data_IF_254919614224
#
_entry.id   IF_254919614224
#
_cell.length_a   1.000
_cell.length_b   1.000
_cell.length_c   1.000
_cell.angle_alpha   90.00
_cell.angle_beta   90.00
_cell.angle_gamma   90.00
#
_symmetry.space_group_name_H-M   'P 1'
#
loop_
_entity.id
_entity.type
_entity.pdbx_description
1 polymer ?
#
# COMPACT_ATOMS: atom_id res chain seq x y z
N UNK A 1 -16.14 5.73 3.35
CA UNK A 1 -14.97 5.95 2.75
C UNK A 1 -14.25 5.59 1.00
N UNK A 2 -14.48 6.73 0.92
CA UNK A 2 -14.14 6.53 -0.46
C UNK A 2 -12.71 5.80 -1.12
N UNK A 3 -12.71 4.52 -0.43
CA UNK A 3 -11.32 3.84 -0.35
C UNK A 3 -11.09 3.10 -1.58
N UNK A 4 -11.99 3.24 -2.65
CA UNK A 4 -11.41 2.46 -3.98
C UNK A 4 -10.02 3.36 -4.97
N UNK A 5 -9.08 2.54 -4.43
CA UNK A 5 -7.70 2.75 -4.74
C UNK A 5 -7.50 2.40 -6.41
N UNK A 6 -7.86 3.16 -7.30
CA UNK A 6 -7.79 2.65 -8.70
C UNK A 6 -6.45 1.63 -9.06
N UNK A 7 -5.48 1.31 -7.95
CA UNK A 7 -4.23 0.66 -7.38
C UNK A 7 -5.07 -0.73 -7.27
N UNK A 8 -6.00 -1.40 -6.19
CA UNK A 8 -6.85 -2.10 -6.10
C UNK A 8 -7.75 -2.81 -7.27
N UNK A 9 -8.00 -2.24 -8.40
CA UNK A 9 -9.00 -2.36 -9.36
C UNK A 9 -7.95 -3.31 -10.43
N UNK A 10 -6.71 -2.26 -10.56
CA UNK A 10 -5.66 -2.68 -11.77
C UNK A 10 -5.03 -4.32 -11.08
N UNK A 11 -4.62 -4.09 -9.93
CA UNK A 11 -4.36 -5.23 -8.90
C UNK A 11 -5.33 -6.59 -9.45
N UNK A 12 -6.53 -6.18 -9.40
CA UNK A 12 -7.72 -7.24 -9.88
C UNK A 12 -7.96 -7.79 -11.30
N UNK A 13 -7.37 -7.12 -12.04
CA UNK A 13 -7.51 -6.75 -13.41
C UNK A 13 -6.15 -7.38 -14.48
N UNK A 14 -5.05 -7.55 -13.56
CA UNK A 14 -4.41 -8.30 -14.15
C UNK A 14 -3.70 -10.07 -13.76
N UNK A 15 -3.14 -10.62 -14.84
CA UNK A 15 -2.79 -12.08 -14.35
C UNK A 15 -1.79 -11.85 -14.19
N UNK A 16 -1.47 -11.83 -12.50
CA UNK A 16 -0.23 -12.60 -11.68
C UNK A 16 1.03 -13.36 -12.27
N UNK A 17 1.53 -12.69 -12.60
CA UNK A 17 3.04 -13.47 -12.62
C UNK A 17 3.59 -13.88 -11.00
N UNK A 18 4.35 -15.21 -11.40
CA UNK A 18 4.87 -15.64 -9.82
C UNK A 18 5.84 -14.78 -9.34
N UNK A 19 6.25 -13.61 -10.01
CA UNK A 19 7.17 -12.25 -9.36
C UNK A 19 6.48 -11.68 -8.93
N UNK A 20 5.14 -11.61 -9.35
CA UNK A 20 4.19 -10.26 -8.88
C UNK A 20 3.54 -11.13 -7.77
N UNK A 21 3.20 -12.60 -7.17
CA UNK A 21 2.96 -13.29 -6.58
C UNK A 21 3.88 -13.15 -5.11
N UNK A 22 4.70 -13.85 -5.70
CA UNK A 22 6.06 -13.12 -4.51
C UNK A 22 5.74 -11.64 -4.07
N UNK A 23 5.72 -10.78 -4.33
CA UNK A 23 5.86 -9.45 -4.21
C UNK A 23 4.36 -9.37 -3.32
N UNK A 24 3.34 -9.47 -3.82
CA UNK A 24 2.01 -9.54 -3.27
C UNK A 24 2.37 -10.20 -1.77
N UNK A 25 2.60 -11.77 -1.68
CA UNK A 25 2.46 -12.02 -0.30
C UNK A 25 4.46 -12.30 0.32
N UNK A 26 4.87 -11.33 -0.01
CA UNK A 26 5.73 -10.51 0.77
C UNK A 26 5.14 -9.01 1.92
N UNK A 27 4.09 -8.03 0.75
CA UNK A 27 3.70 -7.26 1.29
C UNK A 27 2.45 -7.55 2.21
N UNK A 28 1.83 -8.76 2.14
CA UNK A 28 0.68 -9.43 2.73
C UNK A 28 1.73 -9.89 4.20
N UNK A 29 2.50 -10.77 4.44
CA UNK A 29 3.54 -10.84 5.37
C UNK A 29 3.69 -9.80 6.31
N UNK A 30 4.11 -8.58 5.89
CA UNK A 30 4.71 -7.54 6.83
C UNK A 30 3.24 -7.21 7.21
N UNK A 31 2.27 -7.16 6.44
CA UNK A 31 1.46 -6.65 7.23
C UNK A 31 0.15 -7.42 8.32
N UNK A 32 0.95 -8.40 7.98
CA UNK A 32 0.28 -9.34 9.24
C UNK A 32 1.29 -9.36 10.49
N UNK A 33 2.52 -9.22 10.39
CA UNK A 33 3.48 -9.53 11.43
C UNK A 33 3.24 -7.63 11.81
N UNK A 34 2.91 -6.89 11.12
CA UNK A 34 2.17 -5.52 12.04
C UNK A 34 1.26 -5.42 12.80
N UNK A 35 0.25 -6.02 12.26
CA UNK A 35 -1.23 -6.28 12.50
C UNK A 35 -0.81 -7.36 13.88
N UNK A 36 0.32 -8.30 14.12
CA UNK A 36 0.17 -9.26 15.25
C UNK A 36 1.38 -9.10 16.00
N UNK A 37 1.40 -7.68 16.15
CA UNK A 37 2.33 -7.23 17.48
C UNK A 37 1.10 -6.61 18.33
N UNK A 38 0.18 -6.30 18.01
CA UNK A 38 -1.14 -6.02 18.90
C UNK A 38 -2.05 -7.20 19.83
N UNK A 39 -1.65 -8.86 19.14
CA UNK A 39 -1.90 -10.09 19.77
C UNK A 39 -1.78 -10.78 18.58
N UNK A 40 -1.18 -12.12 18.85
CA UNK A 40 -1.46 -13.37 17.65
C UNK A 40 -2.55 -14.18 17.58
N UNK A 41 -3.57 -13.74 18.41
CA UNK A 41 -4.79 -14.64 18.37
C UNK A 41 -6.00 -13.72 17.18
N UNK A 42 -5.93 -14.24 16.46
CA UNK A 42 -6.86 -13.44 15.55
C UNK A 42 -8.49 -13.16 15.74
N UNK A 43 -8.95 -14.33 16.93
CA UNK A 43 -10.07 -14.20 17.35
C UNK A 43 -10.22 -12.82 17.97
N UNK A 44 -8.87 -12.38 18.80
CA UNK A 44 -9.02 -11.19 19.59
C UNK A 44 -8.50 -10.12 18.89
N UNK A 45 -7.97 -10.24 17.68
CA UNK A 45 -7.08 -9.14 16.95
C UNK A 45 -7.97 -8.75 15.97
N UNK A 46 -9.07 -7.96 15.44
CA UNK A 46 -9.70 -7.63 14.34
C UNK A 46 -8.83 -7.69 13.00
N UNK A 47 -7.64 -6.69 13.23
CA UNK A 47 -6.83 -6.60 12.36
C UNK A 47 -5.83 -7.45 11.85
N UNK A 48 -5.42 -8.19 12.99
CA UNK A 48 -4.47 -9.65 12.31
C UNK A 48 -5.86 -10.43 11.47
N UNK A 49 -7.37 -10.65 12.00
CA UNK A 49 -8.02 -11.62 11.28
C UNK A 49 -8.23 -11.09 9.87
N UNK A 50 -8.80 -9.79 9.38
CA UNK A 50 -8.45 -9.04 8.50
C UNK A 50 -7.38 -9.60 7.15
N UNK A 51 -6.20 -8.83 7.73
CA UNK A 51 -4.77 -9.44 7.01
C UNK A 51 -4.82 -10.48 6.81
N UNK A 52 -5.33 -11.95 7.26
CA UNK A 52 -4.95 -13.22 7.27
C UNK A 52 -5.92 -13.48 5.98
N UNK A 53 -7.29 -13.03 5.96
CA UNK A 53 -9.01 -13.09 5.29
C UNK A 53 -7.78 -12.47 3.68
N UNK A 54 -7.19 -12.11 4.23
CA UNK A 54 -6.94 -10.64 3.07
C UNK A 54 -5.55 -11.52 1.74
N UNK A 55 -4.75 -12.46 3.06
CA UNK A 55 -3.87 -13.49 2.44
C UNK A 55 -4.47 -14.58 2.31
N UNK A 56 -5.40 -15.06 2.51
CA UNK A 56 -6.19 -16.35 2.07
C UNK A 56 -6.60 -16.24 0.68
N UNK A 57 -7.73 -14.99 0.58
CA UNK A 57 -8.21 -14.77 -0.50
C UNK A 57 -7.50 -14.42 -1.85
N UNK A 58 -5.60 -14.44 -1.92
CA UNK A 58 -5.05 -14.67 -2.56
C UNK A 58 -4.08 -15.95 -2.36
N UNK A 59 -4.67 -16.68 -1.97
CA UNK A 59 -4.04 -18.24 -2.06
C UNK A 59 -2.86 -18.21 -1.42
N UNK A 60 -2.45 -17.35 0.17
CA UNK A 60 -1.35 -17.36 0.45
C UNK A 60 -1.29 -18.98 1.31
N UNK A 61 -0.08 -19.49 1.24
CA UNK A 61 -0.39 -20.85 1.93
C UNK A 61 -0.27 -20.55 3.60
N UNK A 62 -0.64 -21.22 4.71
CA UNK A 62 -0.78 -21.00 5.77
C UNK A 62 0.25 -21.11 6.55
N UNK A 63 1.36 -21.89 6.05
CA UNK A 63 2.71 -22.01 6.59
C UNK A 63 3.38 -20.69 6.71
N UNK A 64 3.27 -19.94 5.64
CA UNK A 64 3.17 -18.52 5.30
C UNK A 64 2.88 -17.33 6.07
N UNK A 65 1.48 -17.35 6.45
CA UNK A 65 0.64 -16.99 7.19
C UNK A 65 1.59 -17.06 8.79
N UNK A 66 1.99 -18.44 9.51
CA UNK A 66 2.35 -18.64 10.42
C UNK A 66 3.47 -18.03 10.56
N UNK A 67 4.14 -18.12 9.79
CA UNK A 67 5.55 -17.41 9.62
C UNK A 67 5.62 -16.24 9.81
N UNK A 68 4.46 -15.28 9.39
CA UNK A 68 4.32 -13.87 9.26
C UNK A 68 4.21 -13.85 10.50
N UNK A 69 2.93 -14.68 11.43
CA UNK A 69 2.47 -13.83 12.87
C UNK A 69 3.48 -14.14 13.76
N UNK A 70 4.78 -15.47 13.73
CA UNK A 70 5.79 -15.97 14.77
C UNK A 70 6.96 -14.76 14.76
N UNK A 71 6.89 -13.80 13.51
CA UNK A 71 8.12 -12.85 13.22
C UNK A 71 7.75 -11.91 14.59
N UNK A 72 6.38 -11.72 14.84
CA UNK A 72 6.78 -10.80 15.62
C UNK A 72 7.46 -10.71 17.54
N UNK A 73 7.63 -12.62 17.64
CA UNK A 73 8.48 -12.83 18.80
C UNK A 73 9.85 -12.94 18.77
N UNK A 74 10.27 -12.79 17.57
CA UNK A 74 11.71 -12.30 17.33
C UNK A 74 12.22 -11.44 17.33
N UNK A 75 13.07 -10.90 18.66
CA UNK A 75 13.53 -9.60 18.64
C UNK A 75 14.45 -9.56 18.11
N UNK A 76 15.40 -10.28 17.33
CA UNK A 76 16.24 -10.05 16.16
C UNK A 76 16.10 -9.39 15.54
N UNK A 77 14.77 -9.41 14.87
CA UNK A 77 14.27 -8.56 13.80
C UNK A 77 13.64 -7.16 14.13
N UNK A 78 14.55 -6.65 12.71
CA UNK A 78 14.10 -4.89 13.00
C UNK A 78 12.65 -4.34 12.57
N UNK A 79 12.42 -3.76 14.11
CA UNK A 79 10.66 -3.55 13.70
C UNK A 79 10.70 -2.87 12.74
N UNK A 80 9.36 -3.48 12.43
CA UNK A 80 8.39 -2.86 11.38
C UNK A 80 7.52 -1.50 11.63
N UNK A 81 7.70 -0.50 10.78
CA UNK A 81 6.46 0.62 10.98
C UNK A 81 5.46 1.00 9.94
N UNK A 82 4.33 1.06 9.89
CA UNK A 82 3.65 1.88 9.28
C UNK A 82 3.87 3.56 9.07
N UNK A 83 4.02 3.80 7.60
CA UNK A 83 4.34 4.89 7.10
C UNK A 83 3.08 5.42 5.83
N UNK A 84 2.90 6.84 6.70
CA UNK A 84 1.45 7.10 5.83
C UNK A 84 2.04 8.58 4.98
N UNK A 85 1.94 8.75 3.76
CA UNK A 85 2.38 9.35 3.25
C UNK A 85 2.11 10.57 1.99
N UNK A 86 1.46 11.52 1.68
CA UNK A 86 0.48 12.59 1.05
C UNK A 86 0.92 13.40 -0.10
N UNK A 87 0.37 13.15 -1.22
CA UNK A 87 1.12 13.90 -2.58
C UNK A 87 0.19 14.16 -3.53
N UNK A 88 0.38 15.35 -4.20
CA UNK A 88 -0.17 15.85 -5.35
C UNK A 88 0.14 14.81 -6.40
N UNK A 89 -0.79 14.54 -6.80
CA UNK A 89 0.05 14.11 -8.45
C UNK A 89 -0.67 14.49 -9.27
N UNK A 90 -0.51 13.72 -11.15
CA UNK A 90 -0.79 14.68 -12.27
C UNK A 90 -2.68 14.95 -11.94
N UNK A 91 -2.60 16.32 -12.82
CA UNK A 91 -4.27 16.46 -12.26
C UNK A 91 -4.63 17.25 -11.61
N UNK A 92 -3.76 17.56 -10.80
CA UNK A 92 -4.09 17.87 -9.26
C UNK A 92 -4.56 16.53 -8.50
N UNK A 93 -4.65 15.65 -8.48
CA UNK A 93 -5.09 14.71 -7.36
C UNK A 93 -4.24 13.97 -6.48
N UNK A 94 -5.29 14.16 -5.17
CA UNK A 94 -4.85 13.96 -3.97
C UNK A 94 -4.35 12.39 -3.57
N UNK A 95 -3.17 12.32 -3.56
CA UNK A 95 -2.62 10.85 -3.47
C UNK A 95 -2.14 10.74 -1.88
N UNK A 96 -2.63 9.60 -1.43
CA UNK A 96 -1.90 8.43 0.05
C UNK A 96 -1.34 7.39 -0.36
N UNK A 97 -0.31 7.36 0.26
CA UNK A 97 0.63 6.16 -0.05
C UNK A 97 0.76 5.41 1.32
N UNK A 98 0.66 4.29 1.56
CA UNK A 98 0.29 3.51 2.50
C UNK A 98 1.64 2.08 2.84
N UNK A 99 2.78 2.51 3.54
CA UNK A 99 3.70 1.48 3.59
C UNK A 99 4.19 0.96 4.95
N UNK A 100 4.65 -0.34 4.69
CA UNK A 100 4.76 -1.16 5.98
C UNK A 100 6.61 -0.95 5.79
N UNK A 101 7.58 -0.86 6.77
CA UNK A 101 8.97 -0.73 6.45
C UNK A 101 9.67 -0.93 7.50
N UNK A 102 10.80 -1.85 7.25
CA UNK A 102 11.76 -1.05 8.54
C UNK A 102 12.72 -0.36 8.43
N UNK A 103 12.80 0.21 7.56
CA UNK A 103 13.66 1.81 7.57
C UNK A 103 12.82 2.88 6.63
N UNK A 104 12.27 3.70 7.58
CA UNK A 104 11.87 4.95 7.11
C UNK A 104 12.34 5.45 6.21
N UNK A 105 13.56 5.96 6.70
CA UNK A 105 14.38 6.99 5.87
C UNK A 105 14.32 6.27 4.55
N UNK A 106 14.95 4.95 4.21
CA UNK A 106 14.95 4.37 2.36
C UNK A 106 13.51 4.26 2.05
N UNK A 107 12.63 3.89 2.33
CA UNK A 107 11.04 3.93 2.07
C UNK A 107 10.59 5.62 1.88
N UNK A 108 11.01 6.58 2.52
CA UNK A 108 10.44 7.67 2.67
C UNK A 108 11.72 7.90 0.74
N UNK A 109 13.10 7.85 0.76
CA UNK A 109 13.36 8.53 -0.39
C UNK A 109 13.40 7.64 -1.60
N UNK A 110 13.05 6.56 -1.63
CA UNK A 110 12.02 5.69 -2.59
C UNK A 110 10.98 6.06 -3.55
N UNK A 111 10.29 6.81 -2.33
CA UNK A 111 8.77 6.91 -2.40
C UNK A 111 8.59 8.22 -3.16
N UNK A 112 9.18 9.28 -2.81
CA UNK A 112 9.91 10.87 -2.83
C UNK A 112 10.31 10.63 -4.49
N UNK A 113 11.80 9.62 -4.79
CA UNK A 113 11.89 9.65 -5.84
C UNK A 113 11.04 8.92 -6.79
N UNK A 114 9.76 8.49 -6.52
CA UNK A 114 8.69 7.71 -7.58
C UNK A 114 7.78 8.98 -7.96
N UNK A 115 7.54 9.48 -7.07
CA UNK A 115 6.71 10.83 -6.91
C UNK A 115 7.01 11.79 -8.07
N UNK A 116 8.29 12.13 -7.83
CA UNK A 116 8.97 13.05 -8.69
C UNK A 116 9.20 12.94 -9.99
N UNK A 117 9.49 11.46 -10.53
CA UNK A 117 9.55 10.91 -11.65
C UNK A 117 8.64 11.05 -12.56
N UNK A 118 7.61 10.97 -11.28
CA UNK A 118 5.95 10.39 -11.98
C UNK A 118 5.24 12.01 -11.63
N UNK A 119 5.74 13.69 -12.07
CA UNK A 119 4.91 14.37 -12.01
C UNK A 119 4.32 14.87 -10.38
N UNK A 120 4.49 14.08 -9.57
CA UNK A 120 3.80 14.48 -8.39
C UNK A 120 4.67 15.22 -6.98
N UNK A 121 4.01 15.33 -6.17
CA UNK A 121 4.65 16.55 -5.30
C UNK A 121 4.25 15.58 -3.66
N UNK A 122 5.58 15.17 -3.11
CA UNK A 122 5.48 15.33 -1.67
C UNK A 122 4.61 16.48 -0.84
N UNK A 123 3.68 16.31 -0.06
CA UNK A 123 3.21 17.18 0.62
C UNK A 123 2.93 16.50 2.34
N UNK A 124 2.92 17.87 3.31
CA UNK A 124 3.02 17.61 4.61
C UNK A 124 1.70 16.53 4.70
N UNK A 125 2.05 15.94 5.70
CA UNK A 125 0.69 14.37 6.09
C UNK A 125 -0.12 15.54 6.66
N UNK A 126 -1.31 15.38 6.13
CA UNK A 126 -3.09 15.69 6.46
C UNK A 126 -3.31 16.93 5.99
N UNK A 127 -2.39 17.83 5.15
CA UNK A 127 -2.60 18.72 4.34
C UNK A 127 -3.62 18.65 3.39
N UNK A 128 -4.11 17.33 2.31
CA UNK A 128 -4.86 17.32 1.94
C UNK A 128 -6.02 15.99 2.02
N UNK A 129 -6.57 16.41 3.54
CA UNK A 129 -7.53 15.44 4.04
C UNK A 129 -8.98 15.63 3.69
N UNK A 130 -9.37 17.36 3.42
CA UNK A 130 -10.40 17.96 2.93
C UNK A 130 -10.62 17.49 1.52
N UNK A 131 -9.41 16.84 0.66
CA UNK A 131 -9.41 16.64 -0.77
C UNK A 131 -9.86 15.25 -0.72
N UNK A 132 -9.95 14.39 0.41
CA UNK A 132 -9.82 13.10 -0.06
C UNK A 132 -11.45 13.00 -0.21
N UNK A 133 -12.71 13.72 0.55
CA UNK A 133 -14.29 13.93 0.43
C UNK A 133 -14.55 14.66 -0.83
N UNK A 134 -13.53 15.09 -1.71
CA UNK A 134 -13.86 15.68 -3.23
C UNK A 134 -13.53 14.84 -4.10
N UNK A 135 -14.58 13.93 -4.97
CA UNK A 135 -13.98 13.45 -5.93
C UNK A 135 -13.77 14.28 -7.14
N UNK A 136 -12.80 13.98 -7.74
CA UNK A 136 -12.04 14.23 -8.98
C UNK A 136 -11.94 13.80 -10.24
N UNK A 137 -12.55 14.42 -11.17
CA UNK A 137 -13.01 13.38 -12.59
C UNK A 137 -12.31 13.86 -13.23
N UNK A 138 -11.10 13.36 -14.39
CA UNK A 138 -10.30 13.22 -15.04
C UNK A 138 -10.48 13.89 -16.77
N UNK A 139 -10.76 14.76 -17.32
CA UNK A 139 -11.37 14.66 -18.98
C UNK A 139 -10.27 14.46 -19.42
N UNK A 140 -9.08 14.47 -19.18
CA UNK A 140 -8.12 13.87 -20.11
C UNK A 140 -6.87 12.72 -20.16
N UNK A 141 -7.21 11.95 -20.99
CA UNK A 141 -6.47 10.47 -21.30
C UNK A 141 -4.91 10.77 -21.16
N UNK A 142 -4.09 11.79 -21.30
CA UNK A 142 -2.51 11.94 -21.25
C UNK A 142 -2.15 11.90 -19.67
N UNK A 143 -2.95 12.60 -18.52
CA UNK A 143 -3.61 12.79 -17.31
C UNK A 143 -3.93 11.50 -16.77
N UNK A 144 -4.48 10.49 -17.29
CA UNK A 144 -5.27 8.90 -17.26
C UNK A 144 -3.61 8.01 -17.15
N UNK A 145 -3.00 8.42 -18.06
CA UNK A 145 -1.97 7.71 -18.88
C UNK A 145 -0.63 7.95 -17.85
N UNK A 146 -0.37 9.02 -17.74
CA UNK A 146 0.56 10.02 -16.37
C UNK A 146 0.49 9.08 -14.92
N UNK A 147 -0.95 9.12 -14.38
CA UNK A 147 -1.54 8.26 -13.28
C UNK A 147 -1.19 6.93 -13.00
N UNK A 148 -1.64 5.98 -14.02
CA UNK A 148 -1.80 4.13 -14.14
C UNK A 148 -0.03 4.48 -14.20
N UNK A 149 1.17 5.28 -14.77
CA UNK A 149 2.26 5.05 -14.51
C UNK A 149 2.56 4.98 -12.95
N UNK A 150 2.71 6.14 -12.37
CA UNK A 150 2.25 6.81 -10.77
C UNK A 150 1.98 5.38 -10.13
N UNK A 151 0.85 4.99 -10.56
CA UNK A 151 0.62 3.72 -9.87
C UNK A 151 0.92 2.48 -9.59
N UNK A 152 1.59 2.16 -11.23
CA UNK A 152 2.15 1.09 -11.24
C UNK A 152 3.59 1.49 -10.64
N UNK A 153 4.44 2.57 -10.40
CA UNK A 153 5.65 2.43 -10.24
C UNK A 153 5.51 2.80 -8.48
N UNK A 154 4.46 2.99 -8.17
CA UNK A 154 4.17 3.21 -6.57
C UNK A 154 4.40 1.32 -5.90
N UNK A 155 2.83 1.07 -6.49
CA UNK A 155 2.55 -0.66 -6.83
C UNK A 155 4.37 -1.59 -6.65
N UNK A 156 5.29 -1.27 -7.77
CA UNK A 156 6.65 -2.11 -7.93
C UNK A 156 7.73 -1.87 -6.24
N UNK A 157 7.04 -0.52 -5.78
CA UNK A 157 7.85 -0.65 -4.55
C UNK A 157 7.46 -1.60 -3.49
N UNK A 158 8.79 -2.38 -3.22
CA UNK A 158 8.14 -3.47 -2.31
C UNK A 158 7.86 -2.96 -0.97
N UNK A 159 7.73 -1.77 -0.06
CA UNK A 159 7.48 -1.60 1.23
C UNK A 159 6.00 -0.84 0.88
N UNK A 160 5.04 -0.39 -0.14
CA UNK A 160 4.15 -0.04 -0.11
C UNK A 160 2.80 -0.83 -0.23
N UNK A 161 1.99 -0.64 0.75
CA UNK A 161 0.85 -1.45 0.77
C UNK A 161 -0.31 -1.51 0.01
N UNK A 162 -0.42 0.00 0.18
CA UNK A 162 -1.75 0.69 -0.46
C UNK A 162 -1.43 1.87 -0.95
N UNK A 163 -2.02 2.43 -1.87
CA UNK A 163 -2.57 3.94 -2.32
C UNK A 163 -3.58 4.00 -2.78
N UNK A 164 -4.27 5.55 -2.01
CA UNK A 164 -5.63 5.93 -2.32
C UNK A 164 -5.40 6.77 -3.07
N UNK A 165 -6.63 7.55 -3.57
CA UNK A 165 -6.57 8.92 -4.40
C UNK A 165 -8.24 9.43 -3.95
N UNK A 166 -8.81 10.59 -4.50
CA UNK A 166 -9.68 11.36 -4.83
C UNK A 166 -10.07 11.07 -6.30
N UNK A 167 -9.44 10.24 -7.23
CA UNK A 167 -10.11 10.42 -8.19
C UNK A 167 -11.59 9.34 -8.64
N UNK A 168 -12.53 10.09 -9.15
CA UNK A 168 -13.76 9.68 -9.09
C UNK A 168 -13.83 7.80 -10.25
N UNK A 169 -14.64 7.21 -9.69
CA UNK A 169 -14.92 5.26 -10.27
C UNK A 169 -15.34 6.53 -11.88
#
# INVERSE_FOLDING_TARGET
>A
MSGHSKWSQIKHKKALTDKKKGQIFSKLGRLITLAAKKGTDPRSNPSLSQAIDNARAVNMPNENIERAIKKVSDKSQVQLEELSIEALGPGGIALKVRAITDNRNRTMAEIKKILTENNSKLVQPGSLTWMFNQPLTLGDSSIQEQLDKLFEALDDQDEVEDVSSNLAN
#
